data_IF_549351129527
#
_entry.id   IF_549351129527
#
_cell.length_a   1.000
_cell.length_b   1.000
_cell.length_c   1.000
_cell.angle_alpha   90.00
_cell.angle_beta   90.00
_cell.angle_gamma   90.00
#
_symmetry.space_group_name_H-M   'P 1'
#
loop_
_entity.id
_entity.type
_entity.pdbx_description
1 polymer ?
2 non-polymer ?
3 non-polymer ?
4 water ?
#
# COMPACT_ATOMS: atom_id res chain seq x y z
N UNK A 1 17.95 19.13 16.70
CA UNK A 1 18.47 17.80 16.40
C UNK A 1 17.40 16.83 15.98
N UNK A 2 16.41 16.63 16.88
CA UNK A 2 15.22 15.81 16.69
C UNK A 2 13.97 16.66 17.04
N UNK A 3 14.21 17.87 17.59
CA UNK A 3 13.23 18.88 18.05
C UNK A 3 12.23 19.35 16.98
N UNK A 4 12.70 19.62 15.74
CA UNK A 4 11.83 20.07 14.65
C UNK A 4 10.93 18.93 14.24
N UNK A 5 11.51 17.69 14.09
CA UNK A 5 10.85 16.44 13.72
C UNK A 5 9.75 16.08 14.70
N UNK A 6 10.05 16.22 16.01
CA UNK A 6 9.14 15.96 17.12
C UNK A 6 7.91 16.87 17.03
N UNK A 7 8.12 18.14 16.67
CA UNK A 7 7.07 19.14 16.50
C UNK A 7 6.24 18.87 15.24
N UNK A 8 6.85 18.28 14.18
CA UNK A 8 6.15 17.93 12.94
C UNK A 8 5.17 16.83 13.31
N UNK A 9 5.67 15.82 14.08
CA UNK A 9 4.91 14.69 14.60
C UNK A 9 3.86 15.15 15.61
N UNK A 10 4.14 16.22 16.35
CA UNK A 10 3.14 16.77 17.27
C UNK A 10 2.03 17.50 16.51
N UNK A 11 2.37 18.12 15.36
CA UNK A 11 1.42 18.78 14.48
C UNK A 11 0.50 17.72 13.84
N UNK A 12 1.11 16.65 13.26
CA UNK A 12 0.41 15.54 12.60
C UNK A 12 -0.56 14.81 13.52
N UNK A 13 -0.25 14.79 14.83
CA UNK A 13 -1.03 14.14 15.87
C UNK A 13 -2.34 14.90 16.14
N UNK A 14 -2.32 16.24 15.93
CA UNK A 14 -3.47 17.13 16.18
C UNK A 14 -4.48 17.21 15.03
N UNK A 15 -4.42 16.25 14.08
CA UNK A 15 -5.36 16.16 12.97
C UNK A 15 -5.90 14.73 12.87
N UNK A 16 -5.05 13.74 13.21
CA UNK A 16 -5.39 12.32 13.22
C UNK A 16 -6.28 12.06 14.43
N UNK A 17 -5.68 12.01 15.63
CA UNK A 17 -6.33 11.78 16.92
C UNK A 17 -7.39 12.87 17.27
N UNK A 18 -7.50 13.90 16.41
CA UNK A 18 -8.48 14.97 16.50
C UNK A 18 -9.69 14.51 15.68
N UNK A 19 -10.87 14.44 16.34
CA UNK A 19 -12.19 13.98 15.85
C UNK A 19 -12.35 14.10 14.31
N UNK A 20 -11.90 13.06 13.57
CA UNK A 20 -12.02 13.03 12.12
C UNK A 20 -13.30 12.27 11.77
N UNK A 21 -14.39 13.04 11.49
CA UNK A 21 -15.70 12.53 11.11
C UNK A 21 -15.62 11.86 9.73
N UNK A 22 -14.52 12.12 9.02
CA UNK A 22 -14.18 11.61 7.69
C UNK A 22 -14.28 10.10 7.58
N UNK A 23 -13.65 9.35 8.50
CA UNK A 23 -13.65 7.88 8.51
C UNK A 23 -15.04 7.26 8.67
N UNK A 24 -15.87 7.87 9.52
CA UNK A 24 -17.24 7.42 9.76
C UNK A 24 -18.17 7.66 8.59
N UNK A 25 -17.81 8.66 7.75
CA UNK A 25 -18.55 9.02 6.53
C UNK A 25 -18.22 7.98 5.44
N UNK A 26 -16.91 7.62 5.32
CA UNK A 26 -16.37 6.63 4.38
C UNK A 26 -16.99 5.24 4.67
N UNK A 27 -17.14 4.88 5.97
CA UNK A 27 -17.71 3.62 6.45
C UNK A 27 -19.16 3.41 6.00
N UNK A 28 -19.93 4.49 6.00
CA UNK A 28 -21.34 4.50 5.60
C UNK A 28 -21.54 4.23 4.12
N UNK A 29 -20.62 4.75 3.28
CA UNK A 29 -20.65 4.57 1.83
C UNK A 29 -20.27 3.12 1.48
N UNK A 30 -19.20 2.60 2.12
CA UNK A 30 -18.66 1.23 1.96
C UNK A 30 -19.68 0.15 2.38
N UNK A 31 -20.37 0.32 3.54
CA UNK A 31 -21.39 -0.60 4.07
C UNK A 31 -22.60 -0.75 3.11
N UNK A 32 -23.01 0.38 2.51
CA UNK A 32 -24.10 0.55 1.55
C UNK A 32 -23.72 -0.13 0.22
N UNK A 33 -22.43 0.01 -0.18
CA UNK A 33 -21.90 -0.56 -1.41
C UNK A 33 -21.76 -2.07 -1.34
N UNK A 34 -21.24 -2.60 -0.21
CA UNK A 34 -21.05 -4.04 0.01
C UNK A 34 -22.37 -4.82 0.00
N UNK A 35 -23.43 -4.23 0.59
CA UNK A 35 -24.79 -4.77 0.62
C UNK A 35 -25.33 -4.95 -0.81
N UNK A 36 -25.13 -3.92 -1.67
CA UNK A 36 -25.54 -3.91 -3.07
C UNK A 36 -24.75 -4.94 -3.87
N UNK A 37 -23.43 -4.94 -3.67
CA UNK A 37 -22.47 -5.84 -4.31
C UNK A 37 -22.77 -7.32 -4.03
N UNK A 38 -23.07 -7.67 -2.75
CA UNK A 38 -23.38 -9.04 -2.31
C UNK A 38 -24.66 -9.63 -2.94
N UNK A 39 -25.48 -8.77 -3.57
CA UNK A 39 -26.71 -9.15 -4.26
C UNK A 39 -26.44 -9.50 -5.74
N UNK A 40 -25.21 -9.25 -6.20
CA UNK A 40 -24.80 -9.59 -7.56
C UNK A 40 -24.30 -11.04 -7.62
N UNK A 41 -24.53 -11.70 -8.77
CA UNK A 41 -24.15 -13.10 -9.03
C UNK A 41 -22.64 -13.34 -8.92
N UNK A 42 -21.82 -12.37 -9.35
CA UNK A 42 -20.36 -12.47 -9.31
C UNK A 42 -19.76 -11.93 -8.03
N UNK A 43 -20.39 -10.89 -7.46
CA UNK A 43 -19.92 -10.22 -6.25
C UNK A 43 -20.68 -10.61 -4.98
N UNK A 44 -21.28 -11.83 -4.93
CA UNK A 44 -21.99 -12.30 -3.72
C UNK A 44 -21.04 -12.67 -2.59
N UNK A 45 -19.79 -13.00 -2.94
CA UNK A 45 -18.73 -13.33 -1.99
C UNK A 45 -17.80 -12.17 -1.70
N UNK A 46 -18.29 -10.93 -1.93
CA UNK A 46 -17.51 -9.72 -1.67
C UNK A 46 -17.46 -9.40 -0.17
N UNK A 47 -16.43 -8.69 0.25
CA UNK A 47 -16.27 -8.29 1.64
C UNK A 47 -15.19 -7.26 1.82
N UNK A 48 -15.30 -6.42 2.85
CA UNK A 48 -14.28 -5.44 3.18
C UNK A 48 -13.00 -6.19 3.60
N UNK A 49 -11.84 -5.78 3.05
CA UNK A 49 -10.56 -6.33 3.43
C UNK A 49 -9.96 -5.37 4.45
N UNK A 50 -9.70 -5.90 5.65
CA UNK A 50 -9.13 -5.16 6.77
C UNK A 50 -7.60 -4.91 6.54
N UNK A 51 -7.26 -3.65 6.15
CA UNK A 51 -5.90 -3.11 5.94
C UNK A 51 -5.67 -2.05 7.07
N UNK A 52 -6.64 -2.02 7.97
CA UNK A 52 -6.83 -1.11 9.10
C UNK A 52 -8.32 -0.79 9.12
N UNK A 53 -9.06 -1.48 8.21
CA UNK A 53 -10.51 -1.44 7.90
C UNK A 53 -10.85 -0.29 6.91
N UNK A 54 -11.93 0.46 7.19
CA UNK A 54 -12.44 1.60 6.42
C UNK A 54 -11.44 2.78 6.42
N UNK A 55 -10.83 3.07 7.60
CA UNK A 55 -9.88 4.17 7.80
C UNK A 55 -8.43 3.86 7.35
N UNK A 56 -8.25 3.05 6.27
CA UNK A 56 -6.91 2.79 5.71
C UNK A 56 -6.53 4.00 4.85
N UNK A 57 -5.37 4.60 5.14
CA UNK A 57 -4.92 5.82 4.51
C UNK A 57 -3.78 5.66 3.53
N UNK A 58 -3.36 6.81 2.97
CA UNK A 58 -2.23 7.05 2.07
C UNK A 58 -1.67 8.42 2.48
N UNK A 59 -2.57 9.45 2.56
CA UNK A 59 -2.30 10.85 2.91
C UNK A 59 -2.32 11.08 4.44
N UNK A 60 -1.13 11.30 5.02
CA UNK A 60 -0.90 11.56 6.45
C UNK A 60 -0.87 13.09 6.74
N UNK A 61 -0.74 13.92 5.66
CA UNK A 61 -0.70 15.39 5.65
C UNK A 61 -2.11 15.98 5.71
N UNK A 62 -3.05 15.36 4.97
CA UNK A 62 -4.46 15.77 4.91
C UNK A 62 -5.38 14.53 4.92
N UNK A 63 -6.39 14.45 5.84
CA UNK A 63 -7.32 13.31 5.83
C UNK A 63 -8.29 13.28 4.63
N UNK A 64 -7.95 14.02 3.56
CA UNK A 64 -8.69 14.16 2.31
C UNK A 64 -8.46 12.98 1.34
N UNK A 65 -7.72 11.94 1.78
CA UNK A 65 -7.46 10.74 0.97
C UNK A 65 -7.38 9.43 1.79
N UNK A 66 -8.37 8.55 1.56
CA UNK A 66 -8.56 7.22 2.12
C UNK A 66 -8.41 6.19 1.01
N UNK A 67 -7.95 4.98 1.37
CA UNK A 67 -7.80 3.87 0.44
C UNK A 67 -8.49 2.63 1.00
N UNK A 68 -9.59 2.18 0.36
CA UNK A 68 -10.29 0.99 0.84
C UNK A 68 -10.09 -0.18 -0.14
N UNK A 69 -10.06 -1.40 0.40
CA UNK A 69 -9.88 -2.62 -0.36
C UNK A 69 -11.04 -3.59 -0.08
N UNK A 70 -11.64 -4.09 -1.17
CA UNK A 70 -12.71 -5.08 -1.16
C UNK A 70 -12.07 -6.38 -1.60
N UNK A 71 -12.48 -7.48 -1.01
CA UNK A 71 -11.92 -8.78 -1.36
C UNK A 71 -13.01 -9.72 -1.85
N UNK A 72 -12.61 -10.64 -2.73
CA UNK A 72 -13.45 -11.66 -3.35
C UNK A 72 -12.73 -12.99 -3.15
N UNK A 73 -13.33 -13.90 -2.36
CA UNK A 73 -12.74 -15.22 -2.09
C UNK A 73 -12.79 -16.08 -3.36
N UNK A 74 -11.63 -16.22 -4.02
CA UNK A 74 -11.48 -17.02 -5.24
C UNK A 74 -10.81 -18.37 -4.89
N UNK A 75 -11.59 -19.46 -4.82
CA UNK A 75 -11.01 -20.75 -4.45
C UNK A 75 -10.54 -21.59 -5.64
N UNK A 76 -9.62 -22.58 -5.39
CA UNK A 76 -9.05 -23.51 -6.39
C UNK A 76 -8.57 -22.79 -7.68
N UNK A 77 -7.82 -21.69 -7.48
CA UNK A 77 -7.25 -20.76 -8.45
C UNK A 77 -5.88 -21.23 -9.01
N UNK A 78 -5.74 -21.20 -10.36
CA UNK A 78 -4.50 -21.53 -11.07
C UNK A 78 -3.88 -20.23 -11.61
N UNK A 79 -2.60 -19.97 -11.29
CA UNK A 79 -1.91 -18.73 -11.70
C UNK A 79 -0.80 -18.96 -12.72
N UNK A 80 -0.86 -18.21 -13.85
CA UNK A 80 0.15 -18.28 -14.92
C UNK A 80 0.98 -17.00 -14.86
N UNK A 81 2.27 -17.10 -14.54
CA UNK A 81 3.17 -15.94 -14.46
C UNK A 81 3.40 -15.28 -15.83
N UNK A 82 2.98 -14.01 -15.96
CA UNK A 82 3.16 -13.25 -17.20
C UNK A 82 4.61 -12.79 -17.39
N UNK A 83 5.18 -13.07 -18.59
CA UNK A 83 6.51 -12.70 -19.12
C UNK A 83 7.69 -12.73 -18.12
N UNK A 84 7.58 -13.54 -17.05
CA UNK A 84 8.61 -13.63 -15.98
C UNK A 84 8.77 -12.28 -15.23
N UNK A 85 7.65 -11.53 -15.11
CA UNK A 85 7.58 -10.22 -14.45
C UNK A 85 7.62 -10.40 -12.94
N UNK A 86 7.41 -11.64 -12.47
CA UNK A 86 7.40 -12.12 -11.07
C UNK A 86 6.20 -11.61 -10.26
N UNK A 87 5.67 -10.40 -10.57
CA UNK A 87 4.53 -9.80 -9.88
C UNK A 87 3.20 -9.90 -10.63
N UNK A 88 3.22 -10.04 -11.98
CA UNK A 88 2.02 -10.10 -12.84
C UNK A 88 1.65 -11.53 -13.28
N UNK A 89 0.38 -11.92 -13.05
CA UNK A 89 -0.16 -13.27 -13.29
C UNK A 89 -1.53 -13.26 -13.99
N UNK A 90 -1.84 -14.36 -14.68
CA UNK A 90 -3.12 -14.60 -15.33
C UNK A 90 -3.92 -15.41 -14.33
N UNK A 91 -5.24 -15.20 -14.28
CA UNK A 91 -6.07 -15.95 -13.36
C UNK A 91 -6.91 -16.98 -14.11
N UNK A 92 -6.61 -18.28 -13.90
CA UNK A 92 -7.36 -19.38 -14.51
C UNK A 92 -7.93 -20.28 -13.41
N UNK A 93 -8.97 -21.06 -13.75
CA UNK A 93 -9.66 -21.91 -12.78
C UNK A 93 -9.57 -23.39 -13.10
N UNK A 94 -9.54 -24.24 -12.05
CA UNK A 94 -9.47 -25.71 -12.14
C UNK A 94 -10.68 -26.35 -12.83
N UNK A 95 -11.85 -25.64 -12.78
CA UNK A 95 -13.14 -25.98 -13.40
C UNK A 95 -13.74 -27.31 -12.91
N UNK A 96 -14.12 -27.33 -11.61
CA UNK A 96 -14.80 -28.46 -10.94
C UNK A 96 -16.33 -28.18 -10.93
N UNK A 97 -16.86 -27.11 -10.25
CA UNK A 97 -18.30 -26.83 -10.35
C UNK A 97 -18.52 -25.73 -11.42
N UNK A 98 -17.95 -25.98 -12.63
CA UNK A 98 -17.85 -25.17 -13.86
C UNK A 98 -18.63 -23.83 -13.85
N UNK A 99 -19.98 -23.85 -13.66
CA UNK A 99 -20.82 -22.65 -13.58
C UNK A 99 -20.64 -21.91 -12.22
N UNK A 100 -19.42 -21.37 -12.02
CA UNK A 100 -18.95 -20.63 -10.83
C UNK A 100 -19.36 -19.13 -10.90
N UNK A 101 -19.31 -18.35 -9.79
CA UNK A 101 -19.72 -16.93 -9.85
C UNK A 101 -18.96 -16.02 -10.82
N UNK A 102 -17.67 -16.28 -11.05
CA UNK A 102 -16.85 -15.42 -11.91
C UNK A 102 -16.65 -15.98 -13.32
N UNK A 103 -17.41 -17.05 -13.68
CA UNK A 103 -17.36 -17.66 -15.00
C UNK A 103 -17.80 -16.69 -16.11
N UNK A 104 -18.51 -15.59 -15.74
CA UNK A 104 -19.00 -14.57 -16.68
C UNK A 104 -17.91 -13.60 -17.17
N UNK A 105 -16.75 -13.57 -16.48
CA UNK A 105 -15.64 -12.69 -16.88
C UNK A 105 -14.50 -13.45 -17.58
N UNK A 106 -14.72 -14.73 -17.94
CA UNK A 106 -13.72 -15.56 -18.62
C UNK A 106 -13.61 -15.24 -20.11
N UNK A 107 -12.35 -15.09 -20.57
CA UNK A 107 -11.96 -14.87 -21.96
C UNK A 107 -11.03 -16.05 -22.34
N UNK A 108 -11.64 -17.20 -22.53
CA UNK A 108 -10.99 -18.47 -22.81
C UNK A 108 -10.89 -19.26 -21.52
N UNK A 109 -9.72 -19.23 -20.89
CA UNK A 109 -9.46 -19.86 -19.59
C UNK A 109 -9.02 -18.76 -18.63
N UNK A 110 -8.60 -17.61 -19.20
CA UNK A 110 -8.11 -16.39 -18.52
C UNK A 110 -9.28 -15.54 -17.99
N UNK A 111 -9.14 -15.04 -16.75
CA UNK A 111 -10.12 -14.17 -16.10
C UNK A 111 -9.79 -12.69 -16.36
N UNK A 112 -10.75 -11.98 -16.96
CA UNK A 112 -10.67 -10.58 -17.36
C UNK A 112 -10.85 -9.66 -16.15
N UNK A 113 -9.88 -8.74 -15.98
CA UNK A 113 -9.83 -7.75 -14.93
C UNK A 113 -10.71 -6.56 -15.31
N UNK A 114 -10.57 -6.05 -16.55
CA UNK A 114 -11.33 -4.91 -17.11
C UNK A 114 -12.84 -5.15 -17.16
N UNK A 115 -13.23 -6.40 -17.48
CA UNK A 115 -14.63 -6.81 -17.55
C UNK A 115 -15.20 -7.01 -16.14
N UNK A 116 -14.34 -7.43 -15.18
CA UNK A 116 -14.75 -7.59 -13.79
C UNK A 116 -14.89 -6.22 -13.12
N UNK A 117 -13.98 -5.28 -13.44
CA UNK A 117 -13.99 -3.90 -12.97
C UNK A 117 -15.16 -3.16 -13.61
N UNK A 118 -15.54 -3.51 -14.87
CA UNK A 118 -16.64 -2.92 -15.61
C UNK A 118 -17.94 -3.03 -14.81
N UNK A 119 -18.35 -4.27 -14.44
CA UNK A 119 -19.56 -4.53 -13.65
C UNK A 119 -19.49 -3.87 -12.26
N UNK A 120 -18.33 -4.03 -11.56
CA UNK A 120 -18.00 -3.48 -10.24
C UNK A 120 -18.23 -1.95 -10.19
N UNK A 121 -17.62 -1.22 -11.15
CA UNK A 121 -17.73 0.24 -11.35
C UNK A 121 -19.18 0.60 -11.73
N UNK A 122 -19.84 -0.24 -12.57
CA UNK A 122 -21.22 0.02 -13.00
C UNK A 122 -22.20 -0.09 -11.83
N UNK A 123 -22.04 -1.11 -10.97
CA UNK A 123 -22.89 -1.34 -9.79
C UNK A 123 -22.71 -0.20 -8.77
N UNK A 124 -21.45 0.27 -8.61
CA UNK A 124 -21.08 1.37 -7.70
C UNK A 124 -21.62 2.72 -8.23
N UNK A 125 -21.51 2.96 -9.56
CA UNK A 125 -21.99 4.19 -10.24
C UNK A 125 -23.50 4.42 -10.04
N UNK A 126 -24.30 3.35 -10.12
CA UNK A 126 -25.75 3.39 -9.94
C UNK A 126 -26.15 3.42 -8.43
N UNK A 127 -25.32 2.83 -7.55
CA UNK A 127 -25.56 2.78 -6.10
C UNK A 127 -25.24 4.11 -5.39
N UNK A 128 -24.45 5.00 -6.04
CA UNK A 128 -24.06 6.33 -5.56
C UNK A 128 -25.29 7.18 -5.14
N UNK A 129 -26.39 7.10 -5.93
CA UNK A 129 -27.63 7.84 -5.68
C UNK A 129 -28.60 7.04 -4.80
N UNK A 136 -21.50 12.08 -2.46
CA UNK A 136 -20.78 11.00 -3.12
C UNK A 136 -20.83 11.17 -4.64
N UNK A 137 -19.66 11.39 -5.27
CA UNK A 137 -19.50 11.58 -6.72
C UNK A 137 -18.39 10.63 -7.20
N UNK A 138 -18.54 10.04 -8.40
CA UNK A 138 -17.50 9.17 -8.95
C UNK A 138 -16.49 9.99 -9.77
N UNK A 139 -15.33 9.39 -10.06
CA UNK A 139 -14.26 10.00 -10.84
C UNK A 139 -13.81 9.07 -11.96
N UNK A 140 -14.21 9.40 -13.20
CA UNK A 140 -13.88 8.66 -14.42
C UNK A 140 -12.36 8.75 -14.63
N UNK A 141 -11.81 10.00 -14.59
CA UNK A 141 -10.39 10.42 -14.69
C UNK A 141 -9.47 9.43 -15.45
N UNK A 142 -9.03 8.35 -14.77
CA UNK A 142 -8.17 7.28 -15.29
C UNK A 142 -8.79 5.93 -14.91
N UNK A 143 -8.64 5.57 -13.64
CA UNK A 143 -9.13 4.31 -13.07
C UNK A 143 -8.03 3.28 -12.97
N UNK A 144 -8.34 2.07 -13.43
CA UNK A 144 -7.43 0.92 -13.45
C UNK A 144 -7.05 0.49 -12.04
N UNK A 145 -6.00 1.13 -11.51
CA UNK A 145 -5.50 0.93 -10.15
C UNK A 145 -4.93 2.24 -9.57
N UNK A 146 -5.59 2.84 -8.54
CA UNK A 146 -6.81 2.38 -7.83
C UNK A 146 -8.07 2.47 -8.69
N UNK A 147 -8.83 1.36 -8.74
CA UNK A 147 -10.05 1.14 -9.54
C UNK A 147 -11.10 2.28 -9.47
N UNK A 148 -12.02 2.21 -8.51
CA UNK A 148 -13.09 3.20 -8.35
C UNK A 148 -12.58 4.31 -7.41
N UNK A 149 -12.83 5.58 -7.74
CA UNK A 149 -12.41 6.71 -6.91
C UNK A 149 -13.61 7.60 -6.64
N UNK A 150 -14.04 7.65 -5.38
CA UNK A 150 -15.19 8.43 -4.94
C UNK A 150 -14.78 9.71 -4.25
N UNK A 151 -15.63 10.74 -4.33
CA UNK A 151 -15.37 11.98 -3.60
C UNK A 151 -16.55 12.26 -2.65
N UNK A 152 -16.30 12.11 -1.34
CA UNK A 152 -17.29 12.36 -0.29
C UNK A 152 -17.25 13.86 0.03
N UNK A 153 -18.39 14.55 -0.21
CA UNK A 153 -18.59 15.99 -0.05
C UNK A 153 -17.66 16.73 -1.04
N UNK A 154 -16.84 17.69 -0.56
CA UNK A 154 -15.90 18.45 -1.38
C UNK A 154 -14.42 18.15 -1.05
N UNK A 155 -14.15 17.46 0.08
CA UNK A 155 -12.79 17.18 0.55
C UNK A 155 -12.34 15.73 0.43
N UNK A 156 -12.96 14.82 1.22
CA UNK A 156 -12.64 13.38 1.31
C UNK A 156 -12.67 12.66 -0.04
N UNK A 157 -11.57 11.98 -0.39
CA UNK A 157 -11.46 11.19 -1.62
C UNK A 157 -11.16 9.74 -1.23
N UNK A 158 -11.95 8.77 -1.75
CA UNK A 158 -11.78 7.35 -1.40
C UNK A 158 -11.45 6.49 -2.62
N UNK A 159 -10.25 5.86 -2.59
CA UNK A 159 -9.78 4.94 -3.64
C UNK A 159 -10.17 3.52 -3.30
N UNK A 160 -11.17 2.98 -4.01
CA UNK A 160 -11.65 1.62 -3.80
C UNK A 160 -10.95 0.71 -4.81
N UNK A 161 -10.34 -0.36 -4.30
CA UNK A 161 -9.64 -1.37 -5.07
C UNK A 161 -10.32 -2.70 -4.76
N UNK A 162 -10.55 -3.50 -5.79
CA UNK A 162 -11.12 -4.83 -5.69
C UNK A 162 -9.94 -5.81 -5.74
N UNK A 163 -9.97 -6.84 -4.90
CA UNK A 163 -8.87 -7.78 -4.83
C UNK A 163 -9.32 -9.23 -4.81
N UNK A 164 -8.63 -10.07 -5.60
CA UNK A 164 -8.90 -11.50 -5.58
C UNK A 164 -8.10 -12.10 -4.40
N UNK A 165 -8.79 -12.86 -3.55
CA UNK A 165 -8.19 -13.50 -2.39
C UNK A 165 -7.92 -14.98 -2.64
N UNK A 166 -6.68 -15.39 -2.40
CA UNK A 166 -6.29 -16.78 -2.49
C UNK A 166 -5.74 -17.21 -1.13
N UNK A 167 -6.35 -18.26 -0.56
CA UNK A 167 -5.96 -18.81 0.74
C UNK A 167 -4.95 -19.98 0.60
N UNK A 168 -4.26 -20.06 -0.55
CA UNK A 168 -3.24 -21.07 -0.85
C UNK A 168 -1.85 -20.47 -0.61
N UNK A 169 -0.79 -21.32 -0.64
CA UNK A 169 0.61 -20.90 -0.45
C UNK A 169 1.00 -19.78 -1.37
N UNK A 170 1.86 -18.86 -0.89
CA UNK A 170 2.28 -17.71 -1.69
C UNK A 170 3.10 -18.13 -2.94
N UNK A 171 2.88 -17.43 -4.10
CA UNK A 171 3.64 -17.77 -5.32
C UNK A 171 5.15 -17.86 -5.09
N UNK A 172 5.84 -18.68 -5.89
CA UNK A 172 7.28 -18.90 -5.77
C UNK A 172 8.14 -17.63 -5.89
N UNK A 173 7.60 -16.55 -6.52
CA UNK A 173 8.31 -15.27 -6.68
C UNK A 173 8.62 -14.62 -5.33
N UNK A 174 7.77 -14.92 -4.33
CA UNK A 174 7.86 -14.45 -2.95
C UNK A 174 8.81 -15.26 -2.05
N UNK A 175 9.27 -16.45 -2.48
CA UNK A 175 10.12 -17.35 -1.69
C UNK A 175 11.24 -16.67 -0.86
N UNK A 176 11.89 -15.64 -1.43
CA UNK A 176 12.99 -14.94 -0.78
C UNK A 176 12.57 -13.54 -0.26
N UNK A 177 11.29 -13.19 -0.46
CA UNK A 177 10.69 -11.95 0.02
C UNK A 177 10.40 -12.00 1.51
N UNK A 178 9.87 -10.91 2.09
CA UNK A 178 9.56 -10.80 3.51
C UNK A 178 10.77 -11.23 4.39
N UNK A 179 11.94 -10.63 4.14
CA UNK A 179 13.19 -10.98 4.86
C UNK A 179 13.21 -10.39 6.29
N UNK A 180 12.37 -10.96 7.15
CA UNK A 180 12.16 -10.46 8.51
C UNK A 180 12.79 -11.38 9.58
N UNK A 181 13.43 -12.52 9.17
CA UNK A 181 14.01 -13.56 10.05
C UNK A 181 14.95 -13.02 11.13
N UNK A 182 15.84 -12.08 10.79
CA UNK A 182 16.78 -11.56 11.78
C UNK A 182 16.23 -10.40 12.58
N UNK A 183 14.98 -10.01 12.34
CA UNK A 183 14.30 -8.88 12.99
C UNK A 183 13.10 -9.39 13.78
N UNK A 184 12.04 -9.82 13.08
CA UNK A 184 10.80 -10.29 13.69
C UNK A 184 10.81 -11.77 13.99
N UNK A 185 11.81 -12.52 13.43
CA UNK A 185 12.04 -13.97 13.50
C UNK A 185 11.49 -14.79 12.33
N UNK A 186 12.08 -15.97 12.20
CA UNK A 186 11.71 -17.03 11.27
C UNK A 186 10.31 -17.63 11.63
N UNK A 187 9.91 -17.61 12.92
CA UNK A 187 8.60 -18.19 13.24
C UNK A 187 7.46 -17.25 12.90
N UNK A 188 7.70 -15.93 12.93
CA UNK A 188 6.72 -14.90 12.54
C UNK A 188 6.56 -14.90 11.00
N UNK A 189 7.69 -14.98 10.25
CA UNK A 189 7.69 -15.07 8.78
C UNK A 189 6.80 -16.24 8.33
N UNK A 190 6.97 -17.42 8.94
CA UNK A 190 6.22 -18.65 8.72
C UNK A 190 4.71 -18.40 8.98
N UNK A 191 4.38 -17.70 10.09
CA UNK A 191 3.00 -17.38 10.47
C UNK A 191 2.31 -16.41 9.51
N UNK A 192 3.04 -15.39 9.04
CA UNK A 192 2.54 -14.40 8.10
C UNK A 192 2.29 -15.01 6.73
N UNK A 193 3.19 -15.92 6.31
CA UNK A 193 3.15 -16.63 5.05
C UNK A 193 2.05 -17.69 5.00
N UNK A 194 1.34 -17.90 6.14
CA UNK A 194 0.16 -18.79 6.21
C UNK A 194 -1.10 -17.94 5.97
N UNK A 195 -0.95 -16.59 5.94
CA UNK A 195 -2.06 -15.69 5.67
C UNK A 195 -2.38 -15.67 4.15
N UNK A 196 -3.58 -15.22 3.72
CA UNK A 196 -3.85 -15.18 2.26
C UNK A 196 -2.99 -14.14 1.52
N UNK A 197 -3.05 -14.20 0.18
CA UNK A 197 -2.42 -13.22 -0.70
C UNK A 197 -3.50 -12.71 -1.66
N UNK A 198 -3.33 -11.48 -2.12
CA UNK A 198 -4.31 -10.80 -2.96
C UNK A 198 -3.79 -10.51 -4.36
N UNK A 199 -4.74 -10.40 -5.32
CA UNK A 199 -4.46 -10.09 -6.72
C UNK A 199 -5.28 -8.88 -7.15
N UNK A 200 -4.58 -7.81 -7.53
CA UNK A 200 -5.20 -6.55 -7.94
C UNK A 200 -5.02 -6.25 -9.46
N UNK A 201 -6.00 -5.60 -10.14
CA UNK A 201 -5.80 -5.27 -11.57
C UNK A 201 -4.67 -4.26 -11.84
N UNK A 202 -4.22 -4.15 -13.14
CA UNK A 202 -3.15 -3.29 -13.71
C UNK A 202 -1.80 -4.00 -13.69
N UNK A 211 -1.09 -3.40 -23.43
CA UNK A 211 -1.90 -3.68 -22.23
C UNK A 211 -2.37 -5.13 -22.24
N UNK A 212 -2.53 -5.74 -21.05
CA UNK A 212 -2.99 -7.12 -20.88
C UNK A 212 -3.85 -7.35 -19.62
N UNK A 213 -4.66 -8.43 -19.63
CA UNK A 213 -5.55 -8.84 -18.53
C UNK A 213 -4.77 -9.62 -17.43
N UNK A 214 -3.77 -8.93 -16.86
CA UNK A 214 -2.89 -9.43 -15.80
C UNK A 214 -3.27 -8.80 -14.45
N UNK A 215 -2.96 -9.54 -13.35
CA UNK A 215 -3.22 -9.17 -11.97
C UNK A 215 -1.92 -9.18 -11.17
N UNK A 216 -1.64 -8.13 -10.36
CA UNK A 216 -0.44 -8.18 -9.53
C UNK A 216 -0.73 -8.60 -8.13
N UNK A 217 0.24 -9.32 -7.54
CA UNK A 217 0.22 -9.78 -6.16
C UNK A 217 0.27 -8.58 -5.24
N UNK A 218 -0.59 -8.60 -4.23
CA UNK A 218 -0.73 -7.57 -3.21
C UNK A 218 -0.61 -8.27 -1.85
N UNK A 219 0.21 -7.66 -0.97
CA UNK A 219 0.48 -8.10 0.39
C UNK A 219 0.30 -6.93 1.33
N UNK A 220 -0.62 -6.01 0.98
CA UNK A 220 -0.89 -4.78 1.73
C UNK A 220 -1.44 -5.03 3.17
N UNK A 221 -2.21 -6.11 3.35
CA UNK A 221 -2.78 -6.57 4.60
C UNK A 221 -1.70 -6.97 5.65
N UNK A 222 -0.46 -7.23 5.23
CA UNK A 222 0.66 -7.62 6.09
C UNK A 222 1.28 -6.42 6.85
N UNK A 223 1.12 -5.20 6.30
CA UNK A 223 1.63 -3.97 6.91
C UNK A 223 1.14 -3.76 8.36
N UNK A 224 -0.17 -3.88 8.60
CA UNK A 224 -0.80 -3.74 9.90
C UNK A 224 -0.29 -4.75 10.90
N UNK A 225 -0.07 -5.98 10.45
CA UNK A 225 0.48 -7.13 11.16
C UNK A 225 1.84 -6.75 11.78
N UNK A 226 2.71 -6.16 10.97
CA UNK A 226 4.06 -5.74 11.32
C UNK A 226 4.10 -4.38 12.03
N UNK A 227 3.39 -3.35 11.56
CA UNK A 227 3.40 -2.04 12.23
C UNK A 227 3.00 -2.08 13.70
N UNK A 228 2.01 -2.89 14.06
CA UNK A 228 1.46 -3.02 15.42
C UNK A 228 2.24 -4.00 16.30
N UNK A 229 3.28 -4.64 15.74
CA UNK A 229 4.15 -5.62 16.39
C UNK A 229 5.45 -5.58 15.64
N UNK A 230 6.17 -4.46 15.77
CA UNK A 230 7.34 -4.14 14.96
C UNK A 230 8.73 -4.32 15.56
N UNK A 231 8.89 -4.72 16.82
CA UNK A 231 10.23 -4.82 17.41
C UNK A 231 10.87 -6.19 17.40
N UNK A 232 12.19 -6.28 17.68
CA UNK A 232 12.85 -7.58 17.86
C UNK A 232 12.37 -8.13 19.22
N UNK A 233 12.14 -7.23 20.17
CA UNK A 233 11.58 -7.48 21.48
C UNK A 233 10.04 -7.43 21.40
N UNK A 234 9.40 -8.43 21.96
CA UNK A 234 7.94 -8.57 22.03
C UNK A 234 7.28 -7.43 22.81
N UNK A 235 8.04 -6.72 23.68
CA UNK A 235 7.55 -5.63 24.53
C UNK A 235 7.89 -4.21 23.98
N UNK A 236 8.44 -4.12 22.74
CA UNK A 236 8.78 -2.86 22.08
C UNK A 236 7.54 -1.94 22.05
N UNK A 237 7.68 -0.71 22.62
CA UNK A 237 6.69 0.37 22.72
C UNK A 237 5.51 0.03 23.67
N UNK A 238 5.73 -0.90 24.60
CA UNK A 238 4.71 -1.31 25.58
C UNK A 238 4.95 -0.67 26.94
N UNK A 239 6.12 -0.01 27.09
CA UNK A 239 6.52 0.72 28.28
C UNK A 239 7.63 1.75 27.99
N UNK A 240 7.97 2.53 29.03
CA UNK A 240 8.94 3.64 29.13
C UNK A 240 10.34 3.40 28.52
N UNK A 241 11.06 2.34 29.00
CA UNK A 241 12.43 2.01 28.60
C UNK A 241 12.56 1.34 27.22
N UNK A 242 11.42 1.04 26.57
CA UNK A 242 11.43 0.36 25.28
C UNK A 242 10.63 1.08 24.19
N UNK A 243 10.67 2.44 24.22
CA UNK A 243 10.00 3.23 23.20
C UNK A 243 10.92 3.54 21.98
N UNK A 244 10.57 2.98 20.80
CA UNK A 244 11.36 3.14 19.57
C UNK A 244 10.73 4.18 18.61
N UNK A 245 11.51 4.63 17.59
CA UNK A 245 11.03 5.63 16.64
C UNK A 245 10.72 5.10 15.23
N UNK A 246 10.65 3.78 15.04
CA UNK A 246 10.31 3.15 13.76
C UNK A 246 9.04 3.79 13.14
N UNK A 247 7.89 3.82 13.89
CA UNK A 247 6.62 4.40 13.43
C UNK A 247 6.76 5.87 13.04
N UNK A 248 7.44 6.68 13.87
CA UNK A 248 7.75 8.10 13.65
C UNK A 248 8.59 8.31 12.37
N UNK A 249 9.59 7.45 12.11
CA UNK A 249 10.37 7.48 10.87
C UNK A 249 9.52 7.18 9.67
N UNK A 250 8.58 6.17 9.76
CA UNK A 250 7.67 5.90 8.65
C UNK A 250 6.78 7.11 8.33
N UNK A 251 6.17 7.73 9.37
CA UNK A 251 5.29 8.88 9.27
C UNK A 251 5.99 10.07 8.62
N UNK A 252 7.24 10.38 9.09
CA UNK A 252 8.06 11.47 8.56
C UNK A 252 8.48 11.22 7.10
N UNK A 253 8.70 9.95 6.72
CA UNK A 253 9.08 9.60 5.35
C UNK A 253 7.88 9.79 4.43
N UNK A 254 6.68 9.41 4.90
CA UNK A 254 5.42 9.57 4.15
C UNK A 254 5.11 11.07 3.95
N UNK A 255 5.13 11.83 5.06
CA UNK A 255 4.90 13.27 5.07
C UNK A 255 5.86 14.01 4.16
N UNK A 256 7.15 13.60 4.15
CA UNK A 256 8.16 14.22 3.27
C UNK A 256 7.74 14.11 1.80
N UNK A 257 7.41 12.90 1.32
CA UNK A 257 6.98 12.69 -0.06
C UNK A 257 5.68 13.45 -0.39
N UNK A 258 4.67 13.41 0.52
CA UNK A 258 3.38 14.12 0.42
C UNK A 258 3.54 15.63 0.22
N UNK A 259 4.44 16.24 1.02
CA UNK A 259 4.76 17.67 0.97
C UNK A 259 5.53 17.98 -0.31
N UNK A 260 6.41 17.06 -0.76
CA UNK A 260 7.15 17.27 -2.02
C UNK A 260 6.20 17.15 -3.22
N UNK A 261 5.19 16.26 -3.12
CA UNK A 261 4.17 16.03 -4.14
C UNK A 261 3.19 17.22 -4.25
N UNK A 262 3.11 18.06 -3.19
CA UNK A 262 2.30 19.28 -3.11
C UNK A 262 3.08 20.43 -3.71
N UNK A 263 4.39 20.52 -3.37
CA UNK A 263 5.34 21.55 -3.81
C UNK A 263 5.58 21.49 -5.34
N UNK A 264 5.22 20.36 -6.00
CA UNK A 264 5.39 20.18 -7.45
C UNK A 264 4.15 19.60 -8.13
N UNK A 265 2.95 19.88 -7.59
CA UNK A 265 1.67 19.37 -8.13
C UNK A 265 1.26 20.02 -9.49
N UNK A 266 2.00 21.06 -9.95
CA UNK A 266 1.76 21.71 -11.23
C UNK A 266 2.69 21.13 -12.34
N UNK A 267 3.53 20.16 -11.95
CA UNK A 267 4.48 19.43 -12.79
C UNK A 267 4.17 17.92 -12.77
N UNK A 268 4.66 17.18 -13.79
CA UNK A 268 4.44 15.72 -13.96
C UNK A 268 5.47 14.79 -13.25
N UNK A 269 6.61 15.36 -12.79
CA UNK A 269 7.77 14.65 -12.26
C UNK A 269 7.54 13.72 -11.04
N UNK A 270 6.77 14.16 -10.02
CA UNK A 270 6.54 13.33 -8.81
C UNK A 270 5.18 12.63 -8.78
N UNK A 271 4.63 12.34 -9.95
CA UNK A 271 3.30 11.74 -10.11
C UNK A 271 3.31 10.23 -9.91
N UNK A 272 4.39 9.56 -10.33
CA UNK A 272 4.57 8.09 -10.21
C UNK A 272 4.92 7.62 -8.79
N UNK A 273 5.35 8.54 -7.90
CA UNK A 273 5.71 8.20 -6.52
C UNK A 273 4.52 8.21 -5.57
N UNK A 274 4.45 7.20 -4.69
CA UNK A 274 3.41 7.05 -3.67
C UNK A 274 4.04 6.69 -2.32
N UNK A 275 3.21 6.71 -1.25
CA UNK A 275 3.56 6.35 0.12
C UNK A 275 4.06 4.89 0.13
N UNK A 276 3.68 4.11 -0.91
CA UNK A 276 4.09 2.74 -1.12
C UNK A 276 5.61 2.57 -1.35
N UNK A 277 6.22 3.46 -2.14
CA UNK A 277 7.68 3.50 -2.40
C UNK A 277 8.41 3.79 -1.11
N UNK A 278 7.82 4.68 -0.31
CA UNK A 278 8.29 5.13 0.99
C UNK A 278 8.21 4.00 1.99
N UNK A 279 7.05 3.29 2.08
CA UNK A 279 6.86 2.12 2.96
C UNK A 279 7.88 1.04 2.66
N UNK A 280 7.98 0.60 1.38
CA UNK A 280 8.92 -0.42 0.92
C UNK A 280 10.34 -0.11 1.36
N UNK A 281 10.87 1.10 1.10
CA UNK A 281 12.24 1.48 1.46
C UNK A 281 12.41 1.49 2.98
N UNK A 282 11.38 1.97 3.72
CA UNK A 282 11.41 1.99 5.19
C UNK A 282 11.56 0.56 5.73
N UNK A 283 10.82 -0.40 5.16
CA UNK A 283 10.85 -1.78 5.63
C UNK A 283 12.16 -2.46 5.29
N UNK A 284 12.84 -2.05 4.21
CA UNK A 284 14.18 -2.55 3.87
C UNK A 284 15.23 -2.03 4.87
N UNK A 285 15.00 -0.81 5.44
CA UNK A 285 15.85 -0.23 6.49
C UNK A 285 15.65 -1.03 7.80
N UNK A 286 14.43 -1.48 8.06
CA UNK A 286 14.04 -2.33 9.21
C UNK A 286 14.76 -3.67 9.20
N UNK A 287 14.85 -4.29 8.02
CA UNK A 287 15.58 -5.53 7.78
C UNK A 287 17.10 -5.31 8.00
N UNK A 288 17.61 -4.17 7.53
CA UNK A 288 19.00 -3.77 7.62
C UNK A 288 19.41 -3.46 9.06
N UNK A 289 18.48 -2.90 9.84
CA UNK A 289 18.67 -2.48 11.23
C UNK A 289 17.67 -3.25 12.07
N UNK A 290 17.93 -4.54 12.40
CA UNK A 290 16.92 -5.36 13.09
C UNK A 290 16.75 -5.13 14.59
N UNK A 291 17.78 -4.58 15.25
CA UNK A 291 17.81 -4.30 16.68
C UNK A 291 17.01 -3.06 17.06
N UNK A 292 16.28 -3.13 18.17
CA UNK A 292 15.53 -2.01 18.75
C UNK A 292 16.42 -0.85 19.18
N UNK A 293 17.72 -1.13 19.50
CA UNK A 293 18.70 -0.09 19.88
C UNK A 293 19.11 0.76 18.67
N UNK A 294 18.86 0.25 17.46
CA UNK A 294 19.12 0.96 16.20
C UNK A 294 17.92 1.87 15.90
N UNK A 295 16.91 1.90 16.81
CA UNK A 295 15.69 2.69 16.66
C UNK A 295 15.24 3.43 17.94
N UNK A 296 16.16 3.84 18.79
CA UNK A 296 15.88 4.56 20.04
C UNK A 296 15.16 5.90 19.81
N UNK A 297 14.18 6.26 20.67
CA UNK A 297 13.43 7.53 20.56
C UNK A 297 14.34 8.75 20.50
N UNK A 298 15.42 8.76 21.32
CA UNK A 298 16.41 9.84 21.42
C UNK A 298 17.13 10.09 20.08
N UNK A 299 17.28 9.03 19.26
CA UNK A 299 17.99 9.02 17.98
C UNK A 299 17.10 9.19 16.74
N UNK A 300 15.87 9.74 16.94
CA UNK A 300 14.91 10.05 15.87
C UNK A 300 15.54 10.73 14.64
N UNK A 301 16.45 11.69 14.85
CA UNK A 301 17.14 12.43 13.81
C UNK A 301 18.06 11.60 12.92
N UNK A 302 18.88 10.73 13.53
CA UNK A 302 19.80 9.86 12.80
C UNK A 302 19.06 8.68 12.16
N UNK A 303 18.02 8.15 12.84
CA UNK A 303 17.18 7.04 12.34
C UNK A 303 16.47 7.45 11.07
N UNK A 304 15.87 8.66 11.07
CA UNK A 304 15.20 9.26 9.94
C UNK A 304 16.19 9.49 8.83
N UNK A 305 17.43 9.94 9.16
CA UNK A 305 18.49 10.14 8.18
C UNK A 305 18.84 8.87 7.43
N UNK A 306 18.93 7.72 8.15
CA UNK A 306 19.16 6.39 7.57
C UNK A 306 18.06 6.05 6.55
N UNK A 307 16.80 6.40 6.86
CA UNK A 307 15.64 6.21 5.98
C UNK A 307 15.76 7.05 4.75
N UNK A 308 16.16 8.33 4.93
CA UNK A 308 16.35 9.33 3.88
C UNK A 308 17.49 8.90 2.94
N UNK A 309 18.66 8.51 3.53
CA UNK A 309 19.86 8.03 2.83
C UNK A 309 19.57 6.76 2.00
N UNK A 310 18.92 5.74 2.61
CA UNK A 310 18.57 4.49 1.94
C UNK A 310 17.68 4.80 0.70
N UNK A 311 16.62 5.62 0.89
CA UNK A 311 15.73 6.04 -0.20
C UNK A 311 16.45 6.84 -1.31
N UNK A 312 17.51 7.62 -0.98
CA UNK A 312 18.27 8.38 -2.00
C UNK A 312 19.15 7.44 -2.82
N UNK A 313 19.75 6.44 -2.14
CA UNK A 313 20.59 5.37 -2.70
C UNK A 313 19.70 4.49 -3.61
N UNK A 314 18.39 4.48 -3.34
CA UNK A 314 17.39 3.75 -4.14
C UNK A 314 17.08 4.45 -5.43
N UNK A 315 16.84 5.78 -5.35
CA UNK A 315 16.55 6.63 -6.52
C UNK A 315 17.78 6.68 -7.42
N UNK A 316 18.98 6.94 -6.84
CA UNK A 316 20.27 7.05 -7.56
C UNK A 316 20.65 5.81 -8.37
N UNK A 317 20.40 4.60 -7.81
CA UNK A 317 20.72 3.30 -8.43
C UNK A 317 19.57 2.73 -9.27
N UNK A 318 18.36 3.33 -9.14
CA UNK A 318 17.12 2.93 -9.82
C UNK A 318 16.70 1.55 -9.33
N UNK A 319 16.96 1.30 -8.04
CA UNK A 319 16.70 0.02 -7.38
C UNK A 319 15.85 0.14 -6.10
N UNK A 320 14.65 -0.41 -6.15
CA UNK A 320 13.76 -0.55 -5.00
C UNK A 320 12.94 -1.79 -5.22
N UNK A 321 13.39 -2.89 -4.65
CA UNK A 321 12.72 -4.17 -4.77
C UNK A 321 11.47 -4.24 -3.93
N UNK A 322 10.45 -4.89 -4.48
CA UNK A 322 9.19 -5.18 -3.84
C UNK A 322 9.59 -6.04 -2.62
N UNK A 323 9.11 -5.64 -1.43
CA UNK A 323 9.45 -6.24 -0.15
C UNK A 323 9.11 -7.73 -0.05
N UNK A 324 8.14 -8.18 -0.90
CA UNK A 324 7.64 -9.56 -0.98
C UNK A 324 8.16 -10.31 -2.20
N UNK A 325 8.55 -9.59 -3.25
CA UNK A 325 9.03 -10.15 -4.51
C UNK A 325 10.39 -9.50 -4.81
N UNK A 326 11.52 -10.10 -4.34
CA UNK A 326 12.84 -9.46 -4.57
C UNK A 326 13.17 -9.11 -6.02
N UNK A 327 12.74 -9.96 -6.98
CA UNK A 327 13.06 -9.74 -8.40
C UNK A 327 12.19 -8.66 -9.08
N UNK A 328 11.11 -8.19 -8.44
CA UNK A 328 10.31 -7.11 -9.00
C UNK A 328 10.81 -5.76 -8.45
N UNK A 329 11.38 -4.93 -9.34
CA UNK A 329 11.96 -3.60 -9.11
C UNK A 329 10.95 -2.47 -9.39
N UNK A 330 10.50 -1.82 -8.30
CA UNK A 330 9.55 -0.70 -8.29
C UNK A 330 10.15 0.57 -8.91
N UNK A 331 11.49 0.63 -8.99
CA UNK A 331 12.21 1.76 -9.59
C UNK A 331 12.83 1.44 -10.97
N UNK A 332 12.25 0.47 -11.70
CA UNK A 332 12.71 0.10 -13.05
C UNK A 332 12.41 1.23 -14.03
N UNK A 333 13.18 1.33 -15.15
CA UNK A 333 12.98 2.34 -16.19
C UNK A 333 11.58 2.25 -16.83
N UNK A 334 10.97 1.05 -16.80
CA UNK A 334 9.64 0.81 -17.37
C UNK A 334 8.51 1.24 -16.44
N UNK A 335 8.82 1.51 -15.15
CA UNK A 335 7.84 1.98 -14.17
C UNK A 335 7.97 3.49 -13.88
N UNK A 336 9.21 4.00 -13.73
CA UNK A 336 9.55 5.40 -13.46
C UNK A 336 10.81 5.70 -14.26
N UNK A 337 10.85 6.83 -14.99
CA UNK A 337 12.01 7.21 -15.80
C UNK A 337 13.15 7.84 -14.97
N UNK A 338 14.38 7.85 -15.53
CA UNK A 338 15.61 8.39 -14.92
C UNK A 338 15.45 9.86 -14.52
N UNK A 339 14.77 10.65 -15.38
CA UNK A 339 14.48 12.08 -15.21
C UNK A 339 13.63 12.33 -13.94
N UNK A 340 12.64 11.46 -13.64
CA UNK A 340 11.79 11.57 -12.45
C UNK A 340 12.52 11.14 -11.18
N UNK A 341 13.39 10.11 -11.28
CA UNK A 341 14.20 9.63 -10.16
C UNK A 341 15.28 10.65 -9.80
N UNK A 342 16.04 11.17 -10.81
CA UNK A 342 17.08 12.23 -10.68
C UNK A 342 16.54 13.58 -10.16
N UNK A 343 15.24 13.86 -10.42
CA UNK A 343 14.55 15.07 -9.96
C UNK A 343 14.23 14.96 -8.48
N UNK A 344 13.59 13.83 -8.05
CA UNK A 344 13.25 13.59 -6.65
C UNK A 344 14.53 13.49 -5.80
N UNK A 345 15.61 12.88 -6.36
CA UNK A 345 16.92 12.76 -5.71
C UNK A 345 17.43 14.17 -5.35
N UNK A 346 17.38 15.11 -6.29
CA UNK A 346 17.82 16.49 -6.07
C UNK A 346 16.96 17.20 -5.02
N UNK A 347 15.62 16.97 -5.06
CA UNK A 347 14.67 17.59 -4.14
C UNK A 347 14.82 17.10 -2.69
N UNK A 348 15.08 15.79 -2.49
CA UNK A 348 15.30 15.25 -1.15
C UNK A 348 16.65 15.77 -0.61
N UNK A 349 17.73 15.66 -1.43
CA UNK A 349 19.09 16.12 -1.12
C UNK A 349 19.07 17.59 -0.70
N UNK A 350 18.17 18.40 -1.29
CA UNK A 350 17.95 19.80 -0.96
C UNK A 350 17.36 19.98 0.45
N UNK A 351 16.24 19.28 0.75
CA UNK A 351 15.53 19.31 2.04
C UNK A 351 16.44 18.80 3.16
N UNK A 352 17.21 17.72 2.88
CA UNK A 352 18.19 17.11 3.78
C UNK A 352 19.34 18.11 4.09
N UNK A 353 19.79 18.89 3.09
CA UNK A 353 20.86 19.88 3.23
C UNK A 353 20.34 21.26 3.65
N UNK A 354 19.09 21.35 4.18
CA UNK A 354 18.51 22.63 4.62
C UNK A 354 17.58 22.50 5.86
N UNK A 355 17.78 21.43 6.66
CA UNK A 355 17.04 21.11 7.90
C UNK A 355 15.52 20.91 7.66
N UNK A 356 15.16 20.39 6.47
CA UNK A 356 13.82 20.03 5.97
C UNK A 356 12.80 21.20 5.99
N UNK A 357 12.87 22.11 4.97
CA UNK A 357 11.91 23.23 4.89
C UNK A 357 10.41 22.87 4.79
N UNK A 358 10.04 21.70 4.24
CA UNK A 358 8.65 21.25 4.13
C UNK A 358 8.02 20.98 5.53
N UNK A 359 8.89 20.82 6.53
CA UNK A 359 8.51 20.58 7.91
C UNK A 359 8.45 21.93 8.71
N UNK A 360 7.90 23.02 8.08
CA UNK A 360 7.74 24.33 8.69
C UNK A 360 6.37 24.51 9.35
X LIG B 1 8.77 0.05 18.93
X LIG C 1 2.38 -4.04 0.24
X LIG C 1 1.51 -3.62 -0.76
X LIG C 1 0.56 -4.21 -2.85
X LIG C 1 0.87 -2.35 -0.67
X LIG C 1 1.09 -1.56 0.48
X LIG C 1 1.99 -2.02 1.47
X LIG C 1 -0.08 -1.61 -1.45
X LIG C 1 -1.25 0.59 -1.19
X LIG C 1 -2.68 0.33 -0.78
X LIG C 1 -2.98 -0.29 0.44
X LIG C 1 -4.29 -0.54 0.81
X LIG C 1 -5.34 -0.20 -0.04
X LIG C 1 -5.05 0.41 -1.25
X LIG C 1 -3.74 0.68 -1.62
X LIG C 1 6.12 -5.17 5.63
X LIG C 1 5.22 -4.66 4.52
X LIG C 1 5.72 -3.77 3.57
X LIG C 1 4.90 -3.33 2.54
X LIG C 1 5.60 -2.27 1.35
X LIG C 1 3.56 -3.73 2.43
X LIG C 1 3.08 -4.61 3.40
X LIG C 1 3.90 -5.05 4.42
X LIG C 1 2.64 -3.25 1.36
X LIG C 1 1.32 -4.51 -1.95
X LIG C 1 2.05 -5.58 -1.95
X LIG C 1 0.37 -0.38 0.40
X LIG C 1 -0.33 -0.48 -0.77
#
# INVERSE_FOLDING_TARGET
GASKLRAVLEKLKLSRDDISTAAGMVKGVVDHLLLRLKCDSAFRGVGLLNTGSYYEHVKISAPNEFDVMFKLEVPRIQLEEYSNTRAYYFVKFKRNPKENPLSQFLEGEILSASKMLSKFRKIIKEEINDIKDTDVIMKRKRGGSPAVTLLISEKISVDITLALESKSSWPASTQEGLRIQNWLSAKVRKQLRLKPFYLVPKHAKEGNGFQEETWRLSFSHIEKEILNNHGKSKTCCENKEEKCCRKDCLKLMKYLLEQLKERFKDKKHLDKFSSYHVKTAFFHVCTQNPQDSQWDRKDLGLCFDNCVTYFLQCLRTEKLENYFIPEFNLFSSNLIDKRSKEFLTKQIEYERNNEFPVFDEF
ZN ZN
YMT C10 C11 O14 C15 C16 C17 C20 C21 C22 C23 C24 C25 C26 C27 C1 C2 C3 C4 CL5 C6 C7 C8 C9 C12 O13 N18 N19
#
